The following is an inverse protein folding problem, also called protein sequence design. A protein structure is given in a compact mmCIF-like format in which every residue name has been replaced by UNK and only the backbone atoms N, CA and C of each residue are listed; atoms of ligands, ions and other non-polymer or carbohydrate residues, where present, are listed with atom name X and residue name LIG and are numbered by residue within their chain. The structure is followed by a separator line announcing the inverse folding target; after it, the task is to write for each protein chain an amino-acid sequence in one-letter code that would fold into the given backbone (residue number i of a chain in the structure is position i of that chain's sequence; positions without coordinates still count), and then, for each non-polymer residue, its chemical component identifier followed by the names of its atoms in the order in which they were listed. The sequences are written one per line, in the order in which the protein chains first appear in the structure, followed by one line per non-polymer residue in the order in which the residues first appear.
data_IF_653817172347
#
_entry.id   IF_653817172347
#
_cell.length_a   1.000
_cell.length_b   1.000
_cell.length_c   1.000
_cell.angle_alpha   90.00
_cell.angle_beta   90.00
_cell.angle_gamma   90.00
#
_symmetry.space_group_name_H-M   'P 1'
#
loop_
_entity.id
_entity.type
_entity.pdbx_description
1 polymer ?
#
# COMPACT_ATOMS: atom_id res chain seq x y z
N UNK A 1 -23.08 51.56 -15.46
CA UNK A 1 -22.19 50.96 -15.06
C UNK A 1 -21.46 51.16 -13.50
N UNK A 2 -23.17 50.99 -13.18
CA UNK A 2 -23.28 50.69 -11.28
C UNK A 2 -23.86 49.62 -10.88
N UNK A 3 -24.89 49.01 -11.67
CA UNK A 3 -25.79 47.78 -11.38
C UNK A 3 -24.96 46.30 -11.20
N UNK A 4 -23.89 46.17 -12.01
CA UNK A 4 -23.39 44.95 -12.41
C UNK A 4 -21.88 44.58 -10.89
N UNK A 5 -21.72 45.21 -10.50
CA UNK A 5 -20.79 45.63 -9.59
C UNK A 5 -21.28 44.94 -8.03
N UNK A 6 -22.43 45.14 -7.76
CA UNK A 6 -23.31 44.41 -6.53
C UNK A 6 -23.54 43.15 -6.08
N UNK A 7 -24.14 42.62 -7.45
CA UNK A 7 -24.27 41.18 -7.35
C UNK A 7 -23.20 39.93 -7.44
N UNK A 8 -21.82 40.80 -7.64
CA UNK A 8 -20.68 40.41 -7.89
C UNK A 8 -19.96 40.04 -6.61
N UNK A 9 -19.82 40.67 -5.46
CA UNK A 9 -19.59 41.26 -4.25
C UNK A 9 -20.49 40.65 -3.65
N UNK A 10 -21.94 40.73 -3.78
CA UNK A 10 -22.49 39.36 -3.22
C UNK A 10 -22.10 37.68 -3.08
N UNK A 11 -22.16 37.01 -4.42
CA UNK A 11 -21.91 36.26 -4.36
C UNK A 11 -20.38 35.80 -4.59
N UNK A 12 -19.24 36.21 -4.18
CA UNK A 12 -17.82 36.35 -3.54
C UNK A 12 -18.43 36.44 -2.03
N UNK A 13 -18.92 37.08 -1.29
CA UNK A 13 -19.10 37.12 0.34
C UNK A 13 -20.02 35.48 0.37
N UNK A 14 -21.09 35.24 -0.48
CA UNK A 14 -21.79 33.95 -0.45
C UNK A 14 -21.10 32.47 -0.26
N UNK A 15 -19.61 32.81 -1.07
CA UNK A 15 -18.74 32.07 -1.64
C UNK A 15 -17.75 31.87 -0.23
N UNK A 16 -17.42 32.91 0.09
CA UNK A 16 -16.30 33.40 1.38
C UNK A 16 -17.06 32.77 2.64
N UNK A 17 -18.23 32.80 3.03
CA UNK A 17 -18.66 32.47 3.98
C UNK A 17 -19.35 31.18 3.73
N UNK A 18 -19.46 30.41 2.05
CA UNK A 18 -19.78 28.54 2.06
C UNK A 18 -18.04 28.30 2.36
N UNK A 19 -16.95 28.82 1.98
CA UNK A 19 -15.74 28.44 2.43
C UNK A 19 -15.44 28.65 3.32
N UNK A 20 -15.93 29.24 4.61
CA UNK A 20 -15.39 29.43 5.78
C UNK A 20 -16.45 28.42 6.74
N UNK A 21 -17.66 27.96 6.09
CA UNK A 21 -18.52 26.89 6.74
C UNK A 21 -18.03 25.78 6.44
N UNK A 22 -17.30 26.04 4.95
CA UNK A 22 -16.64 24.24 4.79
C UNK A 22 -15.60 23.47 5.32
N UNK A 23 -15.29 24.91 6.22
CA UNK A 23 -14.38 24.13 7.28
C UNK A 23 -14.43 24.03 8.57
N UNK A 24 -15.53 23.94 8.94
CA UNK A 24 -16.06 23.47 10.86
C UNK A 24 -16.22 21.86 10.33
N UNK A 25 -15.55 20.77 10.46
CA UNK A 25 -15.43 19.77 10.33
C UNK A 25 -16.27 19.57 11.97
N UNK A 26 -17.57 19.21 11.94
CA UNK A 26 -18.38 18.96 12.83
C UNK A 26 -17.72 17.24 13.42
N UNK A 27 -17.59 17.76 14.65
CA UNK A 27 -16.85 16.94 15.93
C UNK A 27 -18.20 15.49 15.44
N UNK A 28 -17.70 14.32 15.46
CA UNK A 28 -17.98 13.04 15.20
C UNK A 28 -19.09 12.82 16.99
N UNK A 29 -19.47 11.52 16.75
CA UNK A 29 -19.84 10.81 17.69
C UNK A 29 -19.30 9.32 17.94
N UNK A 30 -18.66 9.26 18.34
CA UNK A 30 -17.91 7.60 18.01
C UNK A 30 -18.26 6.50 18.88
N UNK A 31 -18.48 5.12 18.59
CA UNK A 31 -18.65 4.35 19.00
C UNK A 31 -17.57 3.63 19.46
N UNK A 32 -17.12 3.29 20.67
CA UNK A 32 -15.85 2.43 21.32
C UNK A 32 -16.02 1.26 22.18
N UNK A 33 -14.93 0.51 22.08
CA UNK A 33 -14.89 -0.70 23.62
C UNK A 33 -14.52 -0.20 24.51
N UNK A 34 -15.03 -0.09 25.68
CA UNK A 34 -14.30 0.26 27.24
C UNK A 34 -13.76 -0.75 27.58
N UNK A 35 -12.40 -1.40 27.53
CA UNK A 35 -12.23 -2.34 28.07
C UNK A 35 -11.07 -2.68 29.04
N UNK A 36 -11.51 -3.25 29.88
CA UNK A 36 -10.84 -3.58 31.56
C UNK A 36 -10.82 -4.79 31.88
N UNK A 37 -9.53 -5.23 31.70
CA UNK A 37 -8.97 -6.72 32.87
C UNK A 37 -9.45 -6.78 33.64
N UNK A 38 -10.37 -8.40 34.28
CA UNK A 38 -10.83 -8.64 35.34
C UNK A 38 -9.57 -9.29 36.23
N UNK A 39 -9.75 -8.50 37.18
CA UNK A 39 -8.47 -9.20 38.43
C UNK A 39 -9.43 -10.71 38.79
N UNK A 40 -8.38 -11.76 37.93
CA UNK A 40 -8.30 -13.13 37.94
C UNK A 40 -8.03 -13.37 39.41
N UNK A 41 -8.78 -14.38 39.97
CA UNK A 41 -9.06 -15.29 41.17
C UNK A 41 -7.66 -15.53 41.15
N UNK A 42 -6.73 -15.64 41.90
CA UNK A 42 -5.57 -16.31 42.04
C UNK A 42 -5.37 -17.25 41.27
N UNK A 43 -4.50 -17.00 39.77
CA UNK A 43 -3.78 -18.01 39.56
C UNK A 43 -3.36 -17.87 37.73
N UNK A 44 -2.02 -17.48 37.98
CA UNK A 44 -1.14 -17.69 36.69
C UNK A 44 -1.70 -17.42 35.44
N UNK A 45 -2.56 -17.92 34.99
CA UNK A 45 -3.35 -17.70 33.57
C UNK A 45 -3.83 -16.02 33.35
N UNK A 46 -3.74 -15.36 31.98
CA UNK A 46 -4.18 -14.32 31.77
C UNK A 46 -5.59 -13.66 32.02
N UNK A 47 -5.89 -12.60 33.04
CA UNK A 47 -7.08 -12.04 32.86
C UNK A 47 -7.89 -12.07 32.16
N UNK A 48 -9.45 -12.34 32.51
CA UNK A 48 -10.20 -12.82 31.72
C UNK A 48 -10.68 -11.08 31.57
N UNK A 49 -10.18 -10.35 29.88
CA UNK A 49 -11.30 -9.26 29.56
C UNK A 49 -12.54 -9.14 29.22
N UNK A 50 -13.28 -7.76 29.92
CA UNK A 50 -14.09 -7.39 29.58
C UNK A 50 -14.39 -6.21 28.51
N UNK A 51 -15.25 -6.58 28.11
CA UNK A 51 -15.51 -5.15 27.11
C UNK A 51 -17.11 -4.49 27.09
N UNK A 52 -17.19 -3.44 27.06
CA UNK A 52 -18.47 -2.78 26.83
C UNK A 52 -18.58 -1.99 26.11
N UNK A 53 -19.64 -1.68 25.34
CA UNK A 53 -19.83 -0.59 24.38
C UNK A 53 -20.19 0.39 24.93
N UNK A 54 -19.25 1.62 24.23
CA UNK A 54 -19.11 2.86 24.93
C UNK A 54 -19.39 4.18 23.57
N UNK A 55 -20.13 4.85 24.12
CA UNK A 55 -20.26 6.25 23.01
C UNK A 55 -19.54 7.11 23.78
N UNK A 56 -19.41 8.32 22.87
CA UNK A 56 -18.05 9.87 22.68
C UNK A 56 -18.87 10.38 22.16
N UNK A 57 -18.70 11.62 23.09
CA UNK A 57 -19.63 12.78 22.34
C UNK A 57 -18.27 14.43 22.39
N UNK A 58 -18.26 14.40 21.50
CA UNK A 58 -16.73 15.12 21.21
C UNK A 58 -17.23 16.94 21.00
N UNK A 59 -16.96 17.53 22.05
CA UNK A 59 -16.69 18.90 22.11
C UNK A 59 -15.29 19.76 21.73
N UNK A 60 -15.47 21.19 20.92
CA UNK A 60 -14.15 21.86 21.31
C UNK A 60 -14.18 22.57 22.38
N UNK A 61 -15.08 22.73 22.77
CA UNK A 61 -15.54 24.19 24.31
C UNK A 61 -16.28 23.38 24.98
N UNK A 62 -16.08 23.22 26.56
CA UNK A 62 -16.64 23.02 27.21
C UNK A 62 -17.93 23.65 27.46
N UNK A 63 -17.85 25.14 26.90
CA UNK A 63 -19.35 25.62 26.63
C UNK A 63 -19.99 25.79 25.46
N UNK A 64 -19.63 24.61 24.57
CA UNK A 64 -20.64 24.46 23.57
C UNK A 64 -21.53 23.30 24.04
N UNK A 65 -22.42 24.09 24.20
CA UNK A 65 -24.23 23.45 24.82
C UNK A 65 -24.71 22.88 23.16
N UNK A 66 -24.38 21.44 22.90
CA UNK A 66 -25.39 20.64 22.43
C UNK A 66 -25.94 20.06 23.24
N UNK A 67 -27.27 21.10 22.82
CA UNK A 67 -28.63 20.82 23.97
C UNK A 67 -28.99 19.39 22.75
N UNK A 68 -28.66 18.25 23.14
CA UNK A 68 -28.94 17.31 22.56
C UNK A 68 -28.67 15.61 23.43
N UNK A 69 -30.13 15.82 25.00
CA UNK A 69 -30.38 14.77 25.48
C UNK A 69 -30.81 13.81 24.36
N UNK A 70 -29.35 13.06 23.64
CA UNK A 70 -29.26 11.84 23.18
C UNK A 70 -29.63 10.52 24.16
N UNK A 71 -30.68 10.31 24.81
CA UNK A 71 -31.07 9.20 25.31
C UNK A 71 -30.25 8.00 24.99
N UNK A 72 -29.11 7.83 25.98
CA UNK A 72 -28.15 6.50 25.40
C UNK A 72 -29.22 5.21 24.74
N UNK A 73 -28.27 5.13 23.64
CA UNK A 73 -28.88 3.93 22.94
C UNK A 73 -29.12 2.82 24.00
N UNK A 74 -30.35 1.52 23.48
CA UNK A 74 -31.19 0.78 24.29
C UNK A 74 -29.65 -0.16 24.49
N UNK A 75 -28.64 -0.57 23.80
CA UNK A 75 -27.91 -1.42 23.62
C UNK A 75 -26.32 -0.83 24.55
N UNK A 76 -26.54 0.50 24.76
CA UNK A 76 -24.91 0.94 26.12
C UNK A 76 -25.74 1.32 27.33
N UNK A 77 -24.74 1.17 28.44
CA UNK A 77 -24.80 1.29 29.34
C UNK A 77 -24.91 3.11 29.57
N UNK A 78 -25.86 3.48 30.34
CA UNK A 78 -25.42 4.97 30.76
C UNK A 78 -24.13 5.21 31.53
N UNK A 79 -23.56 4.65 31.98
CA UNK A 79 -22.78 5.06 32.69
C UNK A 79 -21.28 4.95 31.36
N UNK A 80 -21.20 4.56 30.88
CA UNK A 80 -20.50 4.15 29.49
C UNK A 80 -20.76 5.53 28.06
N UNK A 81 -21.30 6.49 28.48
CA UNK A 81 -21.18 8.07 27.58
C UNK A 81 -20.49 8.64 28.04
N UNK A 82 -19.75 9.18 27.34
CA UNK A 82 -18.49 10.56 28.10
C UNK A 82 -18.83 11.12 26.87
N UNK A 83 -18.92 12.79 27.43
CA UNK A 83 -18.68 13.81 27.02
C UNK A 83 -17.45 14.45 26.42
N UNK A 84 -16.37 14.29 25.76
CA UNK A 84 -14.98 14.56 25.69
C UNK A 84 -15.02 15.92 25.21
N UNK A 85 -13.89 16.58 25.94
CA UNK A 85 -13.41 18.32 25.55
C UNK A 85 -12.74 17.98 24.84
N UNK A 86 -12.15 18.74 23.35
CA UNK A 86 -11.09 18.25 23.01
C UNK A 86 -10.47 19.73 22.24
N UNK A 87 -10.32 20.69 23.11
CA UNK A 87 -9.97 21.90 22.72
C UNK A 87 -8.64 22.60 21.45
N UNK A 88 -8.12 21.25 21.37
CA UNK A 88 -7.18 21.08 19.76
C UNK A 88 -7.81 20.46 18.68
N UNK A 89 -9.77 19.77 18.38
CA UNK A 89 -10.39 19.50 17.70
C UNK A 89 -9.33 18.33 16.76
N UNK A 90 -8.40 17.36 17.44
CA UNK A 90 -7.99 16.40 17.36
C UNK A 90 -8.55 15.37 16.74
N UNK A 91 -9.65 15.00 18.10
CA UNK A 91 -10.93 14.17 17.46
C UNK A 91 -11.81 14.50 16.10
N UNK A 92 -11.54 15.74 15.98
CA UNK A 92 -13.11 16.62 15.03
C UNK A 92 -11.78 16.40 13.49
N UNK A 93 -12.05 14.88 13.11
CA UNK A 93 -11.32 14.25 11.40
C UNK A 93 -12.55 14.13 10.79
N UNK A 94 -12.73 14.07 9.55
CA UNK A 94 -13.53 13.41 8.60
C UNK A 94 -13.43 12.18 8.73
N UNK A 95 -12.13 11.41 9.45
CA UNK A 95 -12.59 10.21 8.74
C UNK A 95 -13.06 9.22 9.99
N UNK A 96 -13.11 10.15 10.83
CA UNK A 96 -13.98 9.70 12.36
C UNK A 96 -15.37 10.25 12.16
N UNK A 97 -15.64 10.41 11.10
CA UNK A 97 -17.54 10.50 11.07
C UNK A 97 -17.79 10.32 9.91
N UNK A 98 -18.18 9.08 9.75
CA UNK A 98 -18.87 8.01 8.78
C UNK A 98 -19.89 8.71 8.27
N UNK A 99 -20.42 8.76 7.70
CA UNK A 99 -22.10 9.29 7.26
C UNK A 99 -22.93 7.90 7.94
N UNK A 100 -23.83 8.84 8.28
CA UNK A 100 -25.26 8.00 8.79
C UNK A 100 -25.69 6.65 8.35
N UNK A 101 -25.49 5.68 8.75
CA UNK A 101 -26.01 4.34 8.59
C UNK A 101 -24.87 3.79 7.64
N UNK A 102 -23.57 4.01 7.85
CA UNK A 102 -22.39 3.76 7.32
C UNK A 102 -21.95 2.25 7.92
N UNK A 103 -21.81 1.05 7.64
CA UNK A 103 -21.68 -0.31 8.25
C UNK A 103 -19.87 -0.11 8.40
N UNK A 104 -18.82 0.03 7.74
CA UNK A 104 -17.63 0.58 8.29
C UNK A 104 -17.42 1.92 9.03
N UNK A 105 -17.30 1.40 10.02
CA UNK A 105 -17.51 2.67 11.43
C UNK A 105 -15.43 2.60 12.25
N UNK A 106 -15.15 3.97 12.54
CA UNK A 106 -13.79 3.71 12.61
C UNK A 106 -13.49 2.78 13.68
N UNK A 107 -12.51 2.37 14.13
CA UNK A 107 -12.18 1.55 15.65
C UNK A 107 -11.62 2.48 16.48
N UNK A 108 -12.34 2.14 17.68
CA UNK A 108 -12.25 3.18 18.94
C UNK A 108 -12.11 1.98 20.06
N UNK A 109 -11.19 2.27 20.77
CA UNK A 109 -10.81 1.56 22.08
C UNK A 109 -10.50 2.40 23.41
N UNK A 110 -11.23 2.02 24.30
CA UNK A 110 -10.96 3.16 25.83
C UNK A 110 -10.41 2.42 26.89
N UNK A 111 -9.07 2.22 27.27
CA UNK A 111 -8.47 1.83 28.51
C UNK A 111 -8.75 2.80 29.92
N UNK A 112 -8.74 2.08 31.13
CA UNK A 112 -8.48 2.56 32.07
C UNK A 112 -7.05 3.12 32.05
N UNK A 113 -6.27 4.65 32.24
CA UNK A 113 -4.70 4.54 32.68
C UNK A 113 -4.89 5.11 33.69
N UNK A 114 -3.35 4.62 33.92
CA UNK A 114 -2.94 4.73 35.33
C UNK A 114 -1.47 5.56 35.34
N UNK A 115 -1.47 6.60 35.61
CA UNK A 115 -0.64 7.85 35.43
C UNK A 115 1.03 7.00 36.32
N UNK A 116 1.74 6.68 36.07
CA UNK A 116 3.30 6.29 36.24
C UNK A 116 4.86 7.18 35.83
N UNK A 117 5.62 7.23 36.28
CA UNK A 117 6.74 7.49 36.24
C UNK A 117 7.82 6.68 35.03
N UNK A 118 7.82 7.17 33.82
CA UNK A 118 8.77 6.24 33.18
C UNK A 118 9.85 5.95 33.91
N UNK A 119 10.93 4.73 33.54
CA UNK A 119 12.06 4.07 33.98
C UNK A 119 13.15 4.52 32.77
N UNK A 120 12.53 4.93 31.87
CA UNK A 120 13.63 5.37 30.50
C UNK A 120 14.26 6.40 30.64
N UNK A 121 16.08 6.75 31.09
CA UNK A 121 16.60 7.45 30.62
C UNK A 121 16.32 9.20 29.85
N UNK A 122 15.69 8.76 28.63
CA UNK A 122 15.18 9.86 28.04
C UNK A 122 13.92 10.47 28.89
N UNK A 123 13.51 9.55 29.34
CA UNK A 123 11.88 10.07 30.01
C UNK A 123 12.42 10.40 31.33
N UNK A 124 13.15 10.14 32.34
CA UNK A 124 13.56 10.32 33.73
C UNK A 124 13.03 11.91 33.75
N UNK A 125 13.94 12.39 33.28
CA UNK A 125 14.24 14.06 33.63
C UNK A 125 12.41 14.72 33.78
N UNK A 126 11.38 14.26 33.05
CA UNK A 126 10.24 14.55 33.20
C UNK A 126 9.42 14.42 34.40
N UNK A 127 10.07 13.98 35.35
CA UNK A 127 9.84 13.13 36.51
C UNK A 127 10.78 13.16 37.87
N UNK A 128 11.36 14.09 38.23
CA UNK A 128 12.34 14.49 38.63
C UNK A 128 11.91 14.81 40.28
N UNK A 129 10.98 14.79 40.35
CA UNK A 129 10.04 15.18 41.97
C UNK A 129 9.49 14.14 42.21
N UNK A 130 10.65 13.52 43.57
CA UNK A 130 10.13 12.60 44.07
C UNK A 130 8.59 11.91 45.12
N UNK A 131 8.00 13.31 44.13
CA UNK A 131 6.79 13.07 44.54
C UNK A 131 5.67 13.08 43.30
N UNK A 132 4.63 12.35 43.39
CA UNK A 132 2.90 12.63 42.46
C UNK A 132 2.62 13.95 42.98
N UNK A 133 2.14 14.51 41.75
CA UNK A 133 1.24 15.81 42.20
C UNK A 133 -0.11 15.67 41.74
N UNK A 134 -0.94 15.83 43.27
CA UNK A 134 -2.38 15.52 43.01
C UNK A 134 -2.74 15.73 42.61
N UNK A 135 -2.64 17.00 40.98
CA UNK A 135 -3.29 16.94 39.89
C UNK A 135 -3.47 15.14 39.13
N UNK A 136 -2.62 14.24 39.66
CA UNK A 136 -2.94 13.11 38.93
C UNK A 136 -4.21 12.53 39.97
N UNK A 137 -4.34 12.24 41.26
CA UNK A 137 -5.77 11.99 41.42
C UNK A 137 -7.14 12.32 41.18
N UNK A 138 -7.45 11.67 39.95
CA UNK A 138 -8.46 11.43 38.52
C UNK A 138 -8.61 10.64 38.46
N UNK A 139 -9.91 10.30 37.82
CA UNK A 139 -9.82 9.41 36.37
C UNK A 139 -9.47 9.26 34.99
N UNK A 140 -8.38 8.31 34.76
CA UNK A 140 -7.59 8.56 33.43
C UNK A 140 -8.07 7.31 32.63
N UNK A 141 -7.98 8.23 31.04
CA UNK A 141 -8.42 6.92 30.21
C UNK A 141 -7.29 7.10 29.04
N UNK A 142 -7.12 5.97 28.72
CA UNK A 142 -6.44 6.12 27.32
C UNK A 142 -6.86 5.62 25.96
N UNK A 143 -7.51 6.34 25.13
CA UNK A 143 -8.07 5.73 23.98
C UNK A 143 -7.50 5.89 22.80
N UNK A 144 -7.22 4.67 21.88
CA UNK A 144 -6.82 4.41 20.46
C UNK A 144 -8.05 4.30 19.86
N UNK A 145 -7.95 5.09 18.53
CA UNK A 145 -8.91 5.48 17.64
C UNK A 145 -7.74 5.25 16.07
N UNK A 146 -8.67 4.31 15.06
CA UNK A 146 -7.99 4.31 13.90
C UNK A 146 -8.91 4.80 13.13
N UNK A 147 -8.88 5.45 12.44
CA UNK A 147 -10.13 6.02 11.13
C UNK A 147 -10.26 5.21 10.15
N UNK A 148 -11.14 5.51 9.44
CA UNK A 148 -11.65 4.96 8.12
C UNK A 148 -10.40 4.46 6.97
N UNK A 149 -10.01 3.39 6.46
CA UNK A 149 -9.37 3.27 5.58
C UNK A 149 -7.66 3.22 6.23
N UNK A 150 -7.72 3.53 7.11
CA UNK A 150 -6.09 3.75 8.19
C UNK A 150 -5.66 5.63 7.46
N UNK A 151 -6.85 5.82 6.98
CA UNK A 151 -5.94 7.45 7.14
C UNK A 151 -5.84 8.27 8.43
N UNK A 152 -6.05 7.55 9.16
CA UNK A 152 -5.85 8.42 11.07
C UNK A 152 -5.46 7.60 12.08
N UNK A 153 -4.35 8.11 12.71
CA UNK A 153 -4.07 6.50 13.95
C UNK A 153 -4.45 8.32 15.02
N UNK A 154 -4.68 7.82 16.39
CA UNK A 154 -4.85 8.80 17.06
C UNK A 154 -5.02 7.80 18.49
N UNK A 155 -4.16 8.81 19.60
CA UNK A 155 -3.83 8.06 21.20
C UNK A 155 -4.26 9.16 21.80
N UNK A 156 -5.14 9.23 22.67
CA UNK A 156 -5.33 10.25 23.56
C UNK A 156 -5.45 10.26 24.82
N UNK A 157 -4.97 10.56 26.03
CA UNK A 157 -5.16 10.30 27.46
C UNK A 157 -5.92 11.25 27.88
N UNK A 158 -6.89 11.13 28.53
CA UNK A 158 -8.15 12.04 29.29
C UNK A 158 -8.08 11.82 30.86
N UNK A 159 -8.61 13.13 31.49
CA UNK A 159 -9.35 13.13 32.37
C UNK A 159 -10.10 13.71 32.88
N UNK A 160 -10.63 12.80 34.06
CA UNK A 160 -12.04 13.29 34.13
C UNK A 160 -11.87 13.58 35.61
N UNK A 161 -12.50 14.11 36.43
CA UNK A 161 -12.53 14.22 37.99
C UNK A 161 -13.46 13.26 38.55
N UNK A 162 -13.47 12.30 39.48
CA UNK A 162 -13.82 11.36 40.20
C UNK A 162 -15.17 11.28 39.88
N UNK A 163 -15.71 9.90 38.97
CA UNK A 163 -17.36 9.68 38.80
C UNK A 163 -17.69 10.58 37.67
N UNK A 164 -16.88 11.51 36.97
CA UNK A 164 -17.60 12.30 36.25
C UNK A 164 -17.42 11.69 34.81
N UNK A 165 -18.93 12.07 33.84
CA UNK A 165 -18.63 11.48 32.54
C UNK A 165 -18.00 12.27 31.89
N UNK A 166 -17.74 13.33 31.89
CA UNK A 166 -16.88 14.61 31.12
C UNK A 166 -15.62 14.60 30.92
N UNK A 167 -14.84 13.82 30.59
CA UNK A 167 -13.21 13.94 30.59
C UNK A 167 -12.82 14.79 29.82
N UNK A 168 -11.37 15.36 29.96
CA UNK A 168 -10.89 16.48 29.01
C UNK A 168 -9.78 15.82 28.33
N UNK A 169 -9.65 16.01 26.70
CA UNK A 169 -8.08 15.93 26.26
C UNK A 169 -6.77 16.68 27.26
N UNK A 170 -5.98 15.62 27.76
CA UNK A 170 -4.60 16.35 28.22
C UNK A 170 -3.66 16.51 27.60
N UNK A 171 -3.44 15.22 26.86
CA UNK A 171 -2.18 14.66 25.48
C UNK A 171 -3.21 14.07 24.71
N UNK A 172 -2.94 14.03 23.29
CA UNK A 172 -3.32 13.94 21.62
C UNK A 172 -2.11 13.43 21.09
N UNK A 173 -1.82 12.47 21.02
CA UNK A 173 -1.10 11.79 19.57
C UNK A 173 -1.62 11.86 18.36
N UNK A 174 -1.07 12.04 17.51
CA UNK A 174 -1.79 11.88 16.15
C UNK A 174 -0.86 11.34 14.77
N UNK A 175 -1.18 10.11 13.67
CA UNK A 175 -0.90 10.23 12.37
C UNK A 175 -1.49 10.49 11.74
N UNK A 176 -1.09 11.12 10.48
CA UNK A 176 -2.18 11.08 9.22
C UNK A 176 -1.65 10.64 8.41
N UNK A 177 -0.24 9.52 8.55
CA UNK A 177 0.10 8.16 7.39
C UNK A 177 0.12 6.98 7.94
N UNK A 178 -0.71 6.52 8.29
CA UNK A 178 -0.95 4.91 9.09
C UNK A 178 -0.47 4.02 8.29
N UNK A 179 -0.09 4.33 7.02
CA UNK A 179 0.70 3.27 5.95
C UNK A 179 1.30 3.96 4.78
N UNK A 180 3.00 4.04 4.98
CA UNK A 180 3.48 4.90 4.06
C UNK A 180 4.62 4.02 2.96
N UNK A 181 4.49 4.32 2.20
CA UNK A 181 4.89 3.57 1.30
C UNK A 181 6.16 4.37 0.56
N UNK A 182 7.42 4.01 0.03
CA UNK A 182 8.59 4.46 -0.53
C UNK A 182 9.69 3.67 -1.13
N UNK A 183 10.25 4.09 -2.37
CA UNK A 183 11.31 3.79 -2.90
C UNK A 183 12.31 3.35 -2.54
N UNK A 184 13.36 2.63 -2.84
CA UNK A 184 14.93 2.10 -1.96
C UNK A 184 15.93 3.65 -2.26
N UNK A 185 16.64 4.12 -1.42
CA UNK A 185 17.04 5.73 -1.17
C UNK A 185 16.29 6.69 -1.09
N UNK A 186 15.04 6.37 -1.20
CA UNK A 186 14.28 7.94 -1.02
C UNK A 186 14.28 8.33 0.57
N UNK A 187 14.33 9.25 1.18
CA UNK A 187 13.87 10.10 1.92
C UNK A 187 12.22 9.77 2.24
N UNK A 188 12.03 9.34 3.83
CA UNK A 188 11.05 9.28 4.31
C UNK A 188 10.80 9.66 5.41
N UNK A 189 9.06 10.43 5.71
CA UNK A 189 8.92 10.98 6.81
C UNK A 189 7.72 10.04 7.33
N UNK A 190 7.67 10.06 8.11
CA UNK A 190 6.75 9.07 9.40
C UNK A 190 6.07 10.37 10.02
N UNK A 191 4.63 10.58 9.83
CA UNK A 191 3.91 11.36 10.45
C UNK A 191 3.87 11.00 11.74
N UNK A 192 4.38 12.11 13.05
CA UNK A 192 3.49 12.00 13.93
C UNK A 192 3.83 13.44 14.70
N UNK A 193 2.48 13.55 15.07
CA UNK A 193 2.23 15.09 15.77
C UNK A 193 1.49 14.93 17.32
N UNK A 194 1.75 15.94 18.42
CA UNK A 194 1.43 15.70 19.13
C UNK A 194 0.61 17.25 19.55
N UNK A 195 -0.19 17.22 20.73
CA UNK A 195 -0.67 18.28 21.37
C UNK A 195 -0.49 18.17 22.68
N UNK A 196 -0.37 18.98 23.98
CA UNK A 196 -0.57 18.69 25.22
C UNK A 196 -1.92 20.43 25.15
N UNK A 197 -2.35 20.12 26.32
CA UNK A 197 -3.35 20.50 27.12
C UNK A 197 -2.38 21.81 27.37
N UNK A 198 -2.54 22.78 27.41
CA UNK A 198 -1.71 24.08 27.81
C UNK A 198 -1.96 24.65 29.13
N UNK A 199 -3.23 24.30 30.05
CA UNK A 199 -3.78 24.65 30.90
C UNK A 199 -3.05 23.64 32.53
N UNK A 200 -2.87 22.62 31.27
CA UNK A 200 -2.37 21.65 32.63
C UNK A 200 -0.63 21.36 32.85
N UNK A 201 -0.59 21.44 34.34
CA UNK A 201 0.40 21.54 35.39
C UNK A 201 1.86 20.50 34.45
N UNK A 202 0.97 19.51 34.07
CA UNK A 202 2.10 18.28 33.04
C UNK A 202 2.57 18.95 31.80
N UNK A 203 2.08 19.92 31.19
CA UNK A 203 2.49 20.23 29.99
C UNK A 203 3.64 21.16 29.63
N UNK A 204 3.43 22.30 31.10
CA UNK A 204 4.93 23.07 31.15
C UNK A 204 5.92 22.38 31.89
N UNK A 205 6.31 20.90 31.92
CA UNK A 205 7.76 20.44 32.62
C UNK A 205 8.40 19.64 31.47
N UNK A 206 8.16 19.86 30.43
CA UNK A 206 8.57 19.31 28.89
C UNK A 206 8.52 17.97 28.69
N UNK A 207 8.53 17.45 27.55
CA UNK A 207 8.12 16.23 27.00
C UNK A 207 9.56 15.21 26.91
N UNK A 208 8.92 13.99 26.38
CA UNK A 208 9.90 12.89 25.66
C UNK A 208 9.21 12.23 24.33
N UNK A 209 10.29 12.15 23.14
CA UNK A 209 9.91 12.08 22.26
C UNK A 209 10.65 9.96 21.90
N UNK A 210 10.17 8.95 21.87
CA UNK A 210 10.52 8.14 21.45
C UNK A 210 9.73 7.22 19.82
N UNK A 211 11.04 6.83 19.30
CA UNK A 211 10.49 6.41 17.60
C UNK A 211 11.45 4.60 17.96
N UNK A 212 10.44 3.22 17.80
CA UNK A 212 10.69 2.54 18.26
C UNK A 212 10.36 1.42 16.68
N UNK A 213 10.94 0.76 16.57
CA UNK A 213 11.39 -0.51 15.02
C UNK A 213 10.53 -1.47 15.99
N UNK A 214 9.63 -2.20 15.10
CA UNK A 214 9.21 -3.52 15.40
C UNK A 214 8.81 -4.26 14.00
N UNK A 215 9.37 -5.52 13.91
CA UNK A 215 9.07 -6.65 12.69
C UNK A 215 9.45 -7.51 12.96
N UNK A 216 8.36 -8.94 12.82
CA UNK A 216 8.43 -9.92 13.16
C UNK A 216 9.22 -10.58 14.44
N UNK A 217 8.67 -9.88 14.85
CA UNK A 217 9.55 -10.09 16.59
C UNK A 217 10.87 -9.24 17.08
N UNK A 218 11.27 -9.27 16.19
CA UNK A 218 12.39 -7.80 16.18
C UNK A 218 12.01 -6.50 16.59
N UNK A 219 12.80 -5.98 17.48
CA UNK A 219 12.22 -4.37 17.93
C UNK A 219 13.40 -3.84 18.94
N UNK A 220 13.49 -2.42 18.00
CA UNK A 220 14.62 -1.64 18.42
C UNK A 220 14.13 -0.21 18.47
N UNK A 221 15.26 0.31 19.53
CA UNK A 221 15.06 1.92 19.37
C UNK A 221 15.76 2.59 18.10
N UNK A 222 15.11 3.25 17.73
CA UNK A 222 15.12 3.96 16.41
C UNK A 222 15.48 5.73 16.21
N UNK A 223 15.24 6.53 17.33
CA UNK A 223 15.41 7.44 18.12
C UNK A 223 14.74 7.80 19.41
N UNK A 224 15.25 8.62 20.01
CA UNK A 224 14.93 9.14 21.64
C UNK A 224 14.77 10.44 21.94
N UNK A 225 14.27 10.88 21.75
CA UNK A 225 14.50 12.84 22.43
C UNK A 225 13.75 12.83 23.68
N UNK A 226 14.99 13.65 24.68
CA UNK A 226 14.44 14.30 25.47
C UNK A 226 14.56 15.81 25.26
N UNK A 227 12.81 16.42 25.54
CA UNK A 227 12.64 17.39 25.19
C UNK A 227 12.74 18.40 26.30
N UNK A 228 12.79 18.25 27.57
CA UNK A 228 13.02 18.87 28.70
C UNK A 228 14.64 19.63 28.94
N UNK A 229 15.48 18.96 28.50
CA UNK A 229 17.32 18.99 28.46
C UNK A 229 17.55 19.14 27.03
N UNK A 230 17.04 19.02 25.96
CA UNK A 230 17.16 18.87 24.94
C UNK A 230 18.31 17.69 24.26
N UNK A 231 18.33 16.86 24.83
CA UNK A 231 19.09 15.78 24.45
C UNK A 231 18.76 14.30 23.99
N UNK A 232 19.56 14.03 22.84
CA UNK A 232 19.27 12.55 21.86
C UNK A 232 19.71 11.80 22.83
N UNK A 233 19.09 10.72 22.95
CA UNK A 233 19.72 9.01 23.12
C UNK A 233 20.78 8.89 22.06
N UNK A 234 21.69 7.78 22.56
CA UNK A 234 22.96 7.11 21.34
C UNK A 234 21.47 5.96 21.07
N UNK A 235 21.44 6.10 19.28
CA UNK A 235 21.34 4.80 18.83
C UNK A 235 21.54 4.78 17.55
N UNK A 236 21.24 3.35 17.14
CA UNK A 236 21.77 2.43 16.34
C UNK A 236 21.68 2.94 14.65
N UNK A 237 20.51 3.61 14.64
CA UNK A 237 20.57 3.40 13.19
C UNK A 237 20.72 5.31 12.97
N UNK A 238 21.92 5.22 11.76
CA UNK A 238 22.16 6.06 10.97
C UNK A 238 21.03 7.22 10.26
N UNK A 239 21.08 8.07 10.04
CA UNK A 239 20.03 8.89 9.54
C UNK A 239 18.82 9.19 9.50
N UNK A 240 18.52 8.73 11.01
CA UNK A 240 17.18 9.20 11.74
C UNK A 240 17.40 10.20 12.54
N UNK A 241 16.34 11.50 12.18
CA UNK A 241 16.24 12.27 12.67
C UNK A 241 14.74 13.04 12.97
N UNK A 242 14.92 14.23 13.55
CA UNK A 242 13.34 15.03 13.96
C UNK A 242 13.67 16.50 13.11
N UNK A 243 12.18 17.09 12.77
CA UNK A 243 12.84 18.33 12.66
C UNK A 243 12.43 19.12 14.44
N UNK A 244 13.65 19.35 14.94
CA UNK A 244 13.23 19.97 16.34
C UNK A 244 13.07 21.17 16.59
N UNK A 245 13.17 22.20 15.55
CA UNK A 245 12.47 23.68 15.67
C UNK A 245 10.62 22.86 15.59
N UNK A 246 10.32 22.17 14.65
CA UNK A 246 9.33 22.28 14.54
C UNK A 246 8.05 21.27 15.50
N UNK A 247 8.97 20.52 16.48
CA UNK A 247 8.73 19.76 17.93
C UNK A 247 8.56 20.71 18.93
N UNK A 248 9.43 21.44 19.19
CA UNK A 248 8.99 22.32 20.09
C UNK A 248 7.45 23.43 20.13
N UNK A 249 7.73 23.81 18.56
CA UNK A 249 7.29 25.28 18.13
C UNK A 249 5.78 24.72 18.08
N UNK A 250 5.05 23.56 17.60
CA UNK A 250 3.96 22.61 16.96
C UNK A 250 4.16 21.22 17.63
N UNK A 251 4.42 21.13 18.26
CA UNK A 251 4.74 19.25 18.85
C UNK A 251 4.88 18.36 17.53
N UNK A 252 5.65 18.62 16.20
CA UNK A 252 5.86 18.02 15.35
C UNK A 252 6.92 16.51 15.77
N UNK A 253 6.65 15.29 15.79
CA UNK A 253 7.32 14.53 16.47
C UNK A 253 7.78 13.63 15.65
N UNK A 254 7.49 13.92 13.76
CA UNK A 254 7.42 13.13 12.84
C UNK A 254 8.87 12.87 12.74
N UNK A 255 9.07 11.15 11.99
CA UNK A 255 10.52 11.18 11.93
C UNK A 255 10.84 10.73 10.20
N UNK A 256 12.16 11.45 10.60
CA UNK A 256 12.97 11.66 9.45
C UNK A 256 13.90 10.50 9.21
N UNK A 257 13.60 9.76 7.70
CA UNK A 257 14.95 9.06 7.70
C UNK A 257 15.26 9.27 6.07
N UNK A 258 16.82 9.47 5.83
CA UNK A 258 17.58 9.87 5.16
C UNK A 258 17.35 9.12 3.82
N UNK A 259 17.46 8.03 3.93
CA UNK A 259 17.84 7.19 3.13
C UNK A 259 16.53 5.73 3.14
N UNK A 260 15.75 5.40 2.67
CA UNK A 260 14.90 4.44 2.34
C UNK A 260 15.37 3.30 2.53
N UNK A 261 15.98 1.91 3.14
CA UNK A 261 16.64 0.43 2.93
C UNK A 261 15.46 -0.62 2.91
N UNK A 262 15.79 -1.65 2.48
CA UNK A 262 14.81 -3.22 2.33
C UNK A 262 15.05 -2.82 4.05
N UNK A 263 15.45 -3.10 5.33
CA UNK A 263 15.63 -3.38 6.08
C UNK A 263 14.47 -2.11 7.14
N UNK A 264 14.07 -1.01 6.28
CA UNK A 264 13.46 -0.24 6.60
C UNK A 264 12.24 -1.09 6.88
N UNK A 265 11.71 -1.09 6.13
CA UNK A 265 10.07 -1.97 6.29
C UNK A 265 9.93 -2.48 7.79
N UNK A 266 8.64 -2.10 7.91
CA UNK A 266 7.77 -2.68 9.38
C UNK A 266 7.61 -1.56 9.83
N UNK A 267 7.07 -1.85 10.79
CA UNK A 267 6.05 -1.00 12.11
C UNK A 267 7.13 -0.08 12.71
N UNK A 268 6.24 1.25 12.74
CA UNK A 268 7.04 2.14 13.36
C UNK A 268 6.06 2.42 14.50
N UNK A 269 6.64 2.90 16.25
CA UNK A 269 5.61 3.38 17.15
C UNK A 269 6.46 4.54 17.47
N UNK A 270 5.32 5.58 16.77
CA UNK A 270 6.03 6.96 17.81
C UNK A 270 4.90 7.30 19.13
N UNK A 271 5.67 7.37 20.13
CA UNK A 271 5.35 6.86 21.76
C UNK A 271 6.23 8.64 22.35
N UNK A 272 4.88 9.52 22.67
CA UNK A 272 5.17 10.78 23.26
C UNK A 272 5.02 10.47 24.47
N UNK A 273 5.95 11.08 25.52
CA UNK A 273 5.62 11.55 27.05
C UNK A 273 5.31 12.22 27.37
N UNK A 274 4.53 12.84 28.43
CA UNK A 274 4.64 13.72 29.35
C UNK A 274 5.03 13.33 30.78
N UNK A 275 5.11 14.15 31.53
CA UNK A 275 5.31 13.60 33.19
C UNK A 275 4.05 13.28 33.28
N UNK A 276 4.65 11.64 33.76
CA UNK A 276 3.70 10.62 33.97
C UNK A 276 2.67 10.00 33.22
N UNK A 277 2.55 10.65 32.09
CA UNK A 277 1.60 9.99 31.00
C UNK A 277 2.45 9.81 29.48
N UNK A 278 1.70 9.07 29.11
CA UNK A 278 2.13 7.86 27.79
C UNK A 278 1.05 7.88 26.84
N UNK A 279 1.40 8.51 25.65
CA UNK A 279 0.66 8.01 24.20
C UNK A 279 1.32 7.37 22.89
N UNK A 280 1.24 6.40 22.05
CA UNK A 280 1.47 6.20 21.43
C UNK A 280 0.31 5.79 20.21
N UNK A 281 1.59 6.22 19.04
CA UNK A 281 0.50 6.07 17.43
C UNK A 281 1.33 4.77 16.84
N UNK A 282 1.15 4.05 15.97
CA UNK A 282 1.90 3.33 14.85
C UNK A 282 1.76 3.83 13.07
N UNK A 283 3.07 3.52 12.86
CA UNK A 283 2.53 3.81 11.21
C UNK A 283 3.71 2.64 10.55
N UNK A 284 2.57 2.07 9.68
CA UNK A 284 3.47 1.10 8.89
C UNK A 284 4.47 1.61 7.72
N UNK A 285 5.84 1.06 7.35
CA UNK A 285 6.36 1.48 6.39
C UNK A 285 6.74 0.36 5.66
N UNK A 286 6.74 0.57 4.02
CA UNK A 286 7.16 -0.70 3.18
C UNK A 286 7.61 -0.10 2.23
N UNK A 287 8.82 -0.27 2.11
CA UNK A 287 9.95 -0.39 1.09
C UNK A 287 9.34 -0.62 0.10
N UNK A 288 9.26 -0.64 -1.45
CA UNK A 288 8.80 -0.64 -2.06
C UNK A 288 9.79 -0.11 -3.84
N UNK A 289 10.41 -1.64 -4.24
CA UNK A 289 11.02 -1.23 -5.34
C UNK A 289 10.82 -2.03 -6.37
N UNK A 290 10.59 -1.92 -7.97
CA UNK A 290 9.71 -2.95 -8.91
C UNK A 290 11.33 -3.43 -9.76
N UNK A 291 10.78 -4.33 -9.82
CA UNK A 291 12.21 -5.66 -10.46
C UNK A 291 12.74 -5.38 -11.83
N UNK A 292 14.48 -4.90 -11.83
CA UNK A 292 14.39 -5.20 -13.38
C UNK A 292 14.96 -6.25 -14.00
N UNK A 293 13.82 -6.62 -15.21
CA UNK A 293 13.95 -7.14 -15.96
C UNK A 293 14.81 -7.48 -17.26
N UNK A 294 15.69 -8.94 -17.30
CA UNK A 294 17.11 -9.16 -18.32
C UNK A 294 16.25 -10.64 -18.56
N UNK A 295 16.15 -10.79 -20.17
CA UNK A 295 15.87 -12.16 -21.04
C UNK A 295 17.36 -12.41 -21.34
N UNK A 296 17.66 -13.81 -21.05
CA UNK A 296 18.63 -15.08 -21.82
C UNK A 296 18.13 -15.50 -22.39
N UNK A 297 18.81 -16.16 -23.94
CA UNK A 297 19.64 -15.39 -24.38
C UNK A 297 18.79 -14.05 -24.95
N UNK A 298 19.77 -12.91 -25.16
CA UNK A 298 19.37 -11.32 -25.09
C UNK A 298 18.57 -11.52 -26.90
N UNK A 299 19.18 -11.99 -27.95
CA UNK A 299 18.40 -12.55 -29.20
C UNK A 299 18.46 -14.01 -29.20
N UNK A 300 16.88 -14.78 -29.23
CA UNK A 300 17.01 -15.67 -29.75
C UNK A 300 17.50 -16.43 -31.23
N UNK A 301 18.02 -17.60 -31.02
CA UNK A 301 18.63 -18.36 -32.41
C UNK A 301 17.57 -18.33 -33.07
N UNK A 302 17.88 -18.06 -34.66
CA UNK A 302 16.83 -18.84 -35.83
C UNK A 302 15.89 -20.30 -34.88
N UNK A 303 14.95 -20.46 -34.72
CA UNK A 303 14.35 -21.76 -34.27
C UNK A 303 13.69 -22.91 -35.39
N UNK A 304 14.33 -23.83 -36.03
CA UNK A 304 13.78 -24.59 -37.29
C UNK A 304 12.40 -25.03 -36.29
N UNK A 305 11.21 -25.35 -37.30
CA UNK A 305 9.69 -25.77 -37.20
C UNK A 305 10.29 -27.63 -36.13
N UNK A 306 9.65 -27.33 -35.06
CA UNK A 306 9.94 -28.97 -34.23
C UNK A 306 10.97 -28.64 -33.21
N UNK A 307 11.77 -27.34 -33.27
CA UNK A 307 12.74 -27.34 -32.38
C UNK A 307 12.29 -26.61 -30.93
N UNK A 308 12.69 -27.02 -29.75
CA UNK A 308 12.16 -26.69 -28.59
C UNK A 308 13.87 -25.52 -28.23
N UNK A 309 13.64 -24.08 -27.89
CA UNK A 309 13.91 -23.37 -27.28
C UNK A 309 13.74 -23.14 -25.58
N UNK A 310 15.36 -23.02 -25.10
CA UNK A 310 14.78 -22.87 -23.46
C UNK A 310 15.34 -20.74 -23.46
N UNK A 311 14.38 -20.35 -22.72
CA UNK A 311 14.38 -18.92 -23.12
C UNK A 311 14.88 -18.74 -21.12
N UNK A 312 14.90 -17.72 -20.28
CA UNK A 312 15.29 -17.75 -19.03
C UNK A 312 14.99 -15.76 -19.06
N UNK A 313 14.06 -15.45 -17.77
CA UNK A 313 14.16 -14.17 -17.70
C UNK A 313 14.31 -14.12 -16.33
N UNK A 314 15.22 -13.10 -15.77
CA UNK A 314 15.53 -12.45 -14.56
C UNK A 314 14.96 -11.59 -13.72
N UNK A 315 14.28 -11.30 -13.28
CA UNK A 315 14.05 -10.44 -12.40
C UNK A 315 15.06 -9.81 -10.92
N UNK A 316 15.65 -8.92 -11.33
CA UNK A 316 16.83 -8.49 -10.19
C UNK A 316 16.29 -6.98 -9.60
N UNK A 317 16.68 -6.86 -8.16
CA UNK A 317 16.80 -5.62 -7.40
C UNK A 317 15.67 -5.16 -6.75
N UNK A 318 14.27 -6.35 -6.47
CA UNK A 318 13.20 -5.76 -6.39
C UNK A 318 12.91 -5.90 -4.54
N UNK A 319 11.99 -5.31 -4.37
CA UNK A 319 11.72 -5.45 -2.66
C UNK A 319 9.79 -4.76 -2.77
N UNK A 320 8.96 -5.44 -2.31
CA UNK A 320 9.12 -6.40 -0.88
C UNK A 320 9.50 -7.64 -1.50
N UNK A 321 9.27 -9.04 -1.21
CA UNK A 321 9.49 -10.32 -1.89
C UNK A 321 8.20 -10.59 -2.92
N UNK A 322 7.23 -9.98 -2.55
CA UNK A 322 5.90 -10.65 -3.29
C UNK A 322 6.27 -9.98 -5.02
N UNK A 323 6.57 -11.55 -5.63
CA UNK A 323 6.50 -11.27 -6.99
C UNK A 323 5.88 -12.20 -8.07
N UNK A 324 5.22 -12.02 -8.66
CA UNK A 324 4.26 -13.00 -9.55
C UNK A 324 5.55 -13.01 -11.38
N UNK A 325 6.11 -13.92 -11.63
CA UNK A 325 6.25 -13.74 -12.75
C UNK A 325 5.46 -14.78 -13.90
N UNK A 326 5.19 -14.22 -14.94
CA UNK A 326 4.75 -14.94 -15.94
C UNK A 326 5.37 -14.43 -17.45
N UNK A 327 4.45 -15.67 -18.17
CA UNK A 327 5.15 -15.32 -19.89
C UNK A 327 4.13 -15.05 -20.77
N UNK A 328 4.18 -14.50 -21.89
CA UNK A 328 3.40 -14.01 -22.52
C UNK A 328 3.68 -14.29 -24.42
N UNK A 329 2.99 -14.68 -25.10
CA UNK A 329 3.87 -14.10 -26.57
C UNK A 329 2.52 -13.81 -27.29
N UNK A 330 3.00 -12.61 -28.44
CA UNK A 330 2.38 -12.05 -28.86
C UNK A 330 2.55 -12.39 -30.87
N UNK A 331 1.89 -12.81 -31.44
CA UNK A 331 1.83 -13.53 -32.77
C UNK A 331 2.22 -12.41 -33.67
N UNK A 332 2.27 -12.73 -35.08
CA UNK A 332 2.71 -11.74 -35.77
C UNK A 332 0.95 -11.27 -36.29
N UNK A 333 0.05 -11.84 -35.40
CA UNK A 333 -1.06 -11.58 -35.95
C UNK A 333 -1.34 -10.55 -35.30
N UNK A 334 -0.81 -9.96 -34.30
CA UNK A 334 -0.74 -9.26 -33.26
C UNK A 334 -1.40 -9.64 -31.93
N UNK A 335 -2.02 -11.09 -31.79
CA UNK A 335 -2.50 -11.60 -30.93
C UNK A 335 -1.91 -12.08 -29.29
N UNK A 336 -1.98 -11.88 -28.52
CA UNK A 336 -1.29 -12.15 -27.18
C UNK A 336 -2.09 -13.33 -26.65
N UNK A 337 -1.30 -14.21 -26.15
CA UNK A 337 -2.13 -15.38 -25.28
C UNK A 337 -0.56 -15.68 -24.36
N UNK A 338 -1.27 -15.86 -22.80
CA UNK A 338 -0.09 -16.86 -21.70
C UNK A 338 0.60 -17.67 -21.95
N UNK A 339 1.60 -17.97 -21.59
CA UNK A 339 2.48 -18.93 -21.69
C UNK A 339 2.61 -19.57 -19.87
N UNK A 340 2.25 -19.38 -19.55
CA UNK A 340 2.32 -19.58 -17.94
C UNK A 340 3.57 -19.09 -17.56
N UNK A 341 3.78 -19.85 -16.36
CA UNK A 341 4.86 -18.89 -15.50
C UNK A 341 6.12 -19.92 -15.24
N UNK A 342 5.96 -20.58 -16.02
CA UNK A 342 7.32 -21.71 -16.76
C UNK A 342 7.86 -22.36 -15.27
N UNK A 343 9.33 -22.66 -15.42
CA UNK A 343 9.74 -23.25 -13.84
C UNK A 343 10.62 -21.69 -13.37
N UNK A 344 10.52 -21.47 -12.27
CA UNK A 344 10.36 -20.56 -11.38
C UNK A 344 11.87 -21.20 -10.04
N UNK A 345 12.47 -20.27 -10.15
CA UNK A 345 13.52 -20.56 -9.19
C UNK A 345 13.23 -20.03 -7.96
N UNK A 346 13.90 -20.85 -6.97
CA UNK A 346 13.51 -19.73 -5.29
C UNK A 346 13.99 -18.11 -5.39
N UNK A 347 13.64 -17.34 -4.12
CA UNK A 347 14.24 -16.23 -4.22
C UNK A 347 16.20 -16.14 -3.77
N UNK A 348 16.73 -15.47 -4.53
CA UNK A 348 18.20 -14.82 -3.79
C UNK A 348 17.92 -13.48 -3.49
N UNK A 349 18.61 -13.26 -1.80
CA UNK A 349 18.88 -12.03 -1.73
C UNK A 349 20.23 -11.61 -1.73
N UNK A 350 20.22 -10.16 -2.20
CA UNK A 350 21.40 -9.65 -2.01
C UNK A 350 22.13 -8.84 -0.89
N UNK A 351 23.01 -8.37 -0.94
CA UNK A 351 23.19 -7.54 0.20
C UNK A 351 22.67 -6.45 1.02
N UNK A 352 22.43 -5.83 -0.10
CA UNK A 352 21.41 -4.53 -0.18
C UNK A 352 19.85 -4.71 0.66
N UNK A 353 19.25 -6.01 0.37
CA UNK A 353 18.53 -6.49 1.17
C UNK A 353 16.69 -6.62 0.03
N UNK A 354 17.45 -6.78 -1.07
CA UNK A 354 16.96 -6.67 -2.69
C UNK A 354 17.08 -8.19 -2.97
N UNK A 355 15.73 -8.45 -3.98
CA UNK A 355 15.31 -10.02 -4.28
C UNK A 355 15.70 -10.34 -5.72
N UNK A 356 15.99 -11.04 -5.94
CA UNK A 356 15.96 -11.53 -7.39
C UNK A 356 15.95 -13.02 -7.51
N UNK A 357 14.74 -13.37 -8.52
CA UNK A 357 14.23 -14.55 -8.79
C UNK A 357 14.45 -14.48 -10.69
N UNK A 358 14.53 -15.68 -10.99
CA UNK A 358 14.16 -16.11 -12.91
C UNK A 358 13.45 -17.08 -13.27
N UNK A 359 12.73 -16.87 -14.00
CA UNK A 359 11.79 -18.06 -14.50
C UNK A 359 12.25 -18.66 -16.11
N UNK A 360 12.41 -19.96 -16.11
CA UNK A 360 12.85 -20.30 -17.49
C UNK A 360 11.43 -21.02 -17.96
N UNK A 361 11.71 -21.02 -19.25
CA UNK A 361 10.72 -21.49 -19.79
C UNK A 361 11.13 -22.46 -21.47
N UNK A 362 10.45 -23.62 -21.46
CA UNK A 362 10.61 -24.17 -22.74
C UNK A 362 9.60 -23.93 -23.64
N UNK A 363 10.31 -23.54 -24.96
CA UNK A 363 9.48 -23.23 -25.99
C UNK A 363 9.13 -24.08 -27.17
N UNK A 364 8.38 -24.63 -27.63
CA UNK A 364 8.12 -25.50 -28.08
C UNK A 364 7.40 -25.10 -29.35
N UNK A 365 8.34 -24.87 -30.53
CA UNK A 365 7.87 -24.37 -31.86
C UNK A 365 6.78 -24.92 -32.50
N UNK A 366 6.35 -26.40 -32.32
CA UNK A 366 5.08 -27.49 -32.90
C UNK A 366 3.54 -26.72 -32.34
N UNK A 367 3.92 -25.84 -30.70
CA UNK A 367 2.57 -25.53 -30.01
C UNK A 367 2.41 -24.28 -30.53
N UNK A 368 1.10 -24.05 -30.38
CA UNK A 368 0.52 -22.81 -29.82
C UNK A 368 0.66 -21.68 -31.62
N UNK A 369 0.82 -22.25 -32.38
CA UNK A 369 0.86 -21.28 -33.45
C UNK A 369 2.33 -20.71 -33.72
N UNK A 370 3.40 -20.95 -32.53
CA UNK A 370 4.47 -20.40 -32.45
C UNK A 370 5.35 -20.10 -34.06
N UNK A 371 4.81 -21.33 -34.84
CA UNK A 371 5.69 -21.21 -36.05
C UNK A 371 5.55 -20.19 -36.93
N UNK A 372 5.23 -19.48 -36.65
CA UNK A 372 5.18 -18.19 -37.64
C UNK A 372 5.95 -17.12 -37.13
N UNK A 373 6.75 -17.62 -36.18
CA UNK A 373 7.79 -16.41 -35.30
C UNK A 373 6.73 -15.23 -34.17
N UNK A 374 7.21 -14.49 -33.65
CA UNK A 374 6.60 -13.31 -32.59
C UNK A 374 6.61 -12.73 -32.01
N UNK A 375 6.87 -12.25 -30.87
CA UNK A 375 7.62 -11.54 -29.45
C UNK A 375 7.32 -12.69 -28.17
N UNK A 376 8.04 -12.69 -27.67
CA UNK A 376 7.94 -13.99 -26.19
C UNK A 376 8.60 -12.50 -25.30
N UNK A 377 7.86 -12.26 -24.06
CA UNK A 377 7.30 -11.31 -23.07
C UNK A 377 7.27 -11.99 -21.83
N UNK A 378 8.37 -11.36 -20.74
CA UNK A 378 8.11 -11.74 -19.35
C UNK A 378 7.54 -10.58 -18.90
N UNK A 379 6.68 -11.18 -18.03
CA UNK A 379 5.77 -10.12 -17.60
C UNK A 379 6.03 -10.32 -15.73
N UNK A 380 6.03 -9.37 -15.34
CA UNK A 380 6.61 -9.69 -13.25
C UNK A 380 5.25 -8.61 -13.27
N UNK A 381 4.77 -9.10 -12.44
CA UNK A 381 3.73 -8.24 -11.14
C UNK A 381 4.20 -8.05 -10.04
N UNK A 382 4.90 -6.88 -9.68
CA UNK A 382 4.88 -6.40 -8.39
C UNK A 382 4.36 -5.74 -7.90
N UNK A 383 4.27 -5.21 -6.37
CA UNK A 383 4.15 -4.41 -5.63
C UNK A 383 3.62 -2.86 -6.23
N UNK A 384 5.27 -2.69 -6.44
CA UNK A 384 5.91 -1.34 -7.29
C UNK A 384 5.14 -0.92 -8.80
N UNK A 385 4.34 -2.32 -9.32
CA UNK A 385 3.65 -2.10 -10.54
C UNK A 385 4.26 -3.27 -11.58
N UNK A 386 3.72 -3.06 -12.53
CA UNK A 386 4.17 -4.12 -14.00
C UNK A 386 5.25 -4.06 -14.40
N UNK A 387 5.98 -4.67 -14.58
CA UNK A 387 7.43 -5.09 -15.61
C UNK A 387 7.30 -5.70 -16.82
N UNK A 388 7.64 -5.42 -18.24
CA UNK A 388 7.58 -6.20 -18.96
C UNK A 388 8.78 -6.02 -19.27
N UNK A 389 9.41 -7.34 -20.00
CA UNK A 389 10.75 -7.63 -21.08
C UNK A 389 9.81 -8.36 -22.37
N UNK A 390 10.72 -8.44 -23.18
CA UNK A 390 10.68 -8.47 -24.90
C UNK A 390 11.59 -9.32 -25.49
N UNK A 391 11.70 -9.96 -26.05
CA UNK A 391 12.38 -10.96 -26.86
C UNK A 391 11.68 -11.36 -28.30
N UNK A 392 12.34 -10.97 -29.48
CA UNK A 392 11.83 -11.54 -30.59
C UNK A 392 11.82 -13.00 -31.13
N UNK A 393 11.01 -13.66 -31.52
CA UNK A 393 10.99 -15.38 -31.90
C UNK A 393 11.25 -15.61 -33.48
N UNK A 394 12.27 -15.81 -34.19
CA UNK A 394 12.09 -16.07 -35.21
C UNK A 394 12.16 -17.69 -35.61
N UNK A 395 10.91 -18.29 -36.83
CA UNK A 395 10.91 -19.64 -36.80
C UNK A 395 11.31 -19.51 -38.57
N UNK A 396 12.11 -20.87 -38.77
CA UNK A 396 12.21 -20.88 -40.12
C UNK A 396 11.16 -22.53 -40.08
N UNK A 397 10.35 -22.17 -41.30
CA UNK A 397 9.88 -23.86 -41.81
C UNK A 397 8.47 -23.38 -41.94
N UNK A 398 8.25 -24.84 -43.12
CA UNK A 398 6.78 -24.75 -44.42
C UNK A 398 5.48 -23.68 -43.32
N UNK A 399 5.57 -22.01 -44.00
CA UNK A 399 4.53 -21.28 -44.50
C UNK A 399 3.79 -22.63 -45.16
N UNK A 400 2.57 -22.99 -44.68
CA UNK A 400 1.63 -23.52 -45.61
C UNK A 400 1.65 -22.92 -46.91
N UNK A 401 1.69 -22.89 -47.68
CA UNK A 401 1.85 -21.87 -48.88
C UNK A 401 0.06 -21.04 -48.83
N UNK A 402 -0.41 -20.06 -48.98
CA UNK A 402 -1.14 -19.34 -49.02
C UNK A 402 -2.32 -20.25 -49.94
N UNK A 403 -3.29 -19.58 -49.10
CA UNK A 403 -4.07 -20.07 -50.85
C UNK A 403 -4.00 -19.72 -51.91
N UNK A 404 -3.59 -18.28 -52.25
CA UNK A 404 -3.22 -17.63 -52.80
C UNK A 404 -1.65 -18.28 -54.09
N UNK A 405 -0.88 -18.28 -53.01
CA UNK A 405 0.27 -19.54 -53.78
C UNK A 405 0.03 -21.02 -53.87
N UNK A 406 -1.43 -21.38 -53.69
CA UNK A 406 -1.35 -22.77 -54.17
C UNK A 406 -2.28 -22.50 -55.25
N UNK A 407 -3.11 -21.53 -55.33
CA UNK A 407 -4.15 -21.26 -56.26
C UNK A 407 -2.93 -20.96 -57.96
N UNK A 408 -2.06 -19.77 -57.40
CA UNK A 408 -1.48 -19.67 -58.41
C UNK A 408 -0.22 -21.16 -58.68
N UNK A 409 0.08 -21.94 -57.97
CA UNK A 409 0.66 -23.23 -58.22
C UNK A 409 -0.06 -24.01 -59.39
N UNK A 410 -1.56 -23.90 -59.18
CA UNK A 410 -2.48 -24.84 -59.93
C UNK A 410 -2.96 -24.18 -61.51
N UNK A 411 -2.67 -22.89 -61.25
CA UNK A 411 -2.48 -22.29 -62.93
C UNK A 411 -1.46 -22.46 -63.28
N UNK A 412 -0.45 -22.59 -62.89
CA UNK A 412 0.88 -22.45 -63.91
C UNK A 412 0.58 -24.24 -64.28
N UNK A 413 0.43 -25.39 -63.49
CA UNK A 413 -0.14 -26.41 -63.78
C UNK A 413 -0.74 -26.66 -65.01
N UNK A 414 -2.29 -25.88 -64.86
CA UNK A 414 -2.70 -26.15 -65.75
C UNK A 414 -2.17 -25.12 -67.27
N UNK A 415 -1.78 -23.72 -67.34
CA UNK A 415 -1.44 -23.82 -68.11
C UNK A 415 -0.16 -24.57 -68.91
N UNK A 416 0.89 -25.01 -68.14
CA UNK A 416 1.95 -25.73 -68.47
C UNK A 416 1.37 -26.88 -69.18
N UNK A 417 0.38 -27.66 -68.61
CA UNK A 417 -0.82 -29.09 -69.02
C UNK A 417 -1.24 -28.62 -70.03
N UNK A 418 -1.94 -27.33 -70.72
CA UNK A 418 -2.58 -26.75 -72.01
C UNK A 418 -1.59 -26.46 -72.95
N UNK A 419 -0.09 -25.98 -72.47
CA UNK A 419 1.18 -25.99 -73.51
C UNK A 419 1.37 -27.56 -74.29
N UNK A 420 1.83 -28.19 -72.86
CA UNK A 420 1.99 -29.49 -73.32
C UNK A 420 0.76 -30.36 -74.29
N UNK A 421 -0.30 -30.46 -74.01
CA UNK A 421 -1.12 -30.39 -75.38
C UNK A 421 -1.60 -30.26 -76.30
N UNK A 422 -1.41 -28.77 -76.56
CA UNK A 422 -1.33 -27.47 -77.61
C UNK A 422 0.09 -28.50 -78.42
N UNK A 423 1.16 -28.94 -77.88
CA UNK A 423 2.40 -28.84 -78.55
C UNK A 423 2.14 -30.56 -79.42
N UNK A 424 1.66 -31.22 -78.10
CA UNK A 424 1.35 -32.50 -78.60
C UNK A 424 0.29 -32.83 -80.05
N UNK A 425 -1.11 -31.76 -79.75
CA UNK A 425 -1.92 -31.86 -81.00
C UNK A 425 -1.10 -31.21 -82.07
N UNK A 426 -0.28 -30.19 -82.36
CA UNK A 426 -0.05 -29.85 -83.24
C UNK A 426 0.83 -30.85 -83.82
N UNK A 427 1.64 -31.26 -83.34
CA UNK A 427 2.49 -32.80 -83.64
C UNK A 427 2.23 -33.73 -83.95
N UNK A 428 0.75 -34.05 -83.78
CA UNK A 428 0.01 -35.14 -84.45
C UNK A 428 -1.43 -35.12 -85.09
N UNK A 429 -1.20 -33.89 -85.99
CA UNK A 429 -1.92 -33.38 -86.92
C UNK A 429 -1.18 -33.07 -88.08
N UNK A 430 0.30 -33.51 -88.18
CA UNK A 430 1.05 -33.49 -89.27
C UNK A 430 1.15 -34.61 -90.07
N UNK A 431 0.70 -36.31 -89.81
CA UNK A 431 1.14 -37.25 -90.43
C UNK A 431 -0.30 -38.04 -90.37
N UNK A 432 -1.21 -38.16 -91.40
CA UNK A 432 -1.99 -38.68 -92.03
C UNK A 432 -2.47 -38.09 -93.19
N UNK A 433 -2.32 -39.03 -94.69
CA UNK A 433 -2.64 -39.07 -95.57
C UNK A 433 -1.91 -40.37 -96.83
N UNK A 434 -2.39 -41.10 -97.51
CA UNK A 434 -2.30 -41.77 -98.47
C UNK A 434 -2.06 -42.88 -97.90
N UNK A 435 -3.26 -44.25 -98.35
CA UNK A 435 -2.71 -45.53 -99.25
C UNK A 435 -2.29 -46.82 -98.87
N UNK A 436 -3.46 -47.70 -98.69
CA UNK A 436 -3.19 -49.09 -99.02
C UNK A 436 -3.17 -49.23 -100.91
N UNK A 437 -2.57 -50.34 -101.33
CA UNK A 437 -3.49 -51.89 -100.56
C UNK A 437 -2.65 -53.11 -100.66
N UNK A 438 -3.55 -54.45 -100.25
CA UNK A 438 -3.04 -55.92 -100.98
C UNK A 438 -2.13 -56.39 -100.65
N UNK A 439 -1.92 -58.22 -100.75
CA UNK A 439 -2.89 -58.88 -100.55
C UNK A 439 -1.86 -60.28 -99.91
N UNK A 440 -3.00 -61.57 -99.79
CA UNK A 440 -2.16 -62.76 -99.84
C UNK A 440 -1.37 -63.44 -98.53
N UNK A 441 -1.68 -64.55 -97.89
CA UNK A 441 -1.91 -65.78 -97.82
C UNK A 441 -0.31 -66.07 -97.89
N UNK A 442 0.09 -67.23 -96.81
CA UNK A 442 -0.98 -68.44 -97.11
C UNK A 442 -0.90 -69.36 -95.51
N UNK A 443 -1.32 -70.54 -95.10
CA UNK A 443 -1.12 -71.86 -94.82
C UNK A 443 -1.09 -71.41 -92.79
#
# INVERSE_FOLDING_TARGET
MTYRSKSIYKLSLVAVICFIKASSSSCPVLECWFVQEKAGRGGGLAAATSQEKSLLHIRTDAYSHSAESQQAPSDINPDRVYFITDPAATLCHRSLNPPRGSVNKPHCEINPFLPQPSTLKWVAPLTDSALSPIYLQADWFSTSIQGLNKQLAISTITRAPTAAQEPNVILSVTSKTVSVQSRLGEPVLLDCGFWADPPSPLSGSGFAVEWRYQFRGDGRLVLAYDGKTDRLADTQEEGATLDFEGLHRKGNASLILQEAKVRHSGMYICTVYLPYLVAQVAVELEVVEPPSLSIYPSALPLAVHGQTLTVQCEASGFAPLSLELSWEFKGTDGKSRPLGSGSVTGHRQAWDGTYSQSTRLELDTTKLDLGRGGEVTCVAVHLGGTRRASVTLNVIGFSTPSIEDSMAMVGVALVLYGLIKFVSWTFTSSGSDEAGPQEKKDK
#
